data_IF_802383733452
#
_entry.id   IF_802383733452
#
_cell.length_a   1.000
_cell.length_b   1.000
_cell.length_c   1.000
_cell.angle_alpha   90.00
_cell.angle_beta   90.00
_cell.angle_gamma   90.00
#
_symmetry.space_group_name_H-M   'P 1'
#
loop_
_entity.id
_entity.type
_entity.pdbx_description
1 polymer ?
#
# COMPACT_ATOMS: atom_id res chain seq x y z
N UNK A 1 -3.68 -23.86 10.98
CA UNK A 1 -3.06 -24.02 9.71
C UNK A 1 -3.44 -22.68 9.63
N UNK A 2 -2.40 -21.57 9.48
CA UNK A 2 -2.54 -19.83 9.46
C UNK A 2 -1.70 -20.08 7.81
N UNK A 3 -2.97 -20.05 6.85
CA UNK A 3 -2.71 -19.73 5.31
C UNK A 3 -1.78 -18.32 5.49
N UNK A 4 -0.29 -18.31 4.93
CA UNK A 4 0.30 -16.94 4.37
C UNK A 4 -0.50 -16.92 3.61
N UNK A 5 -1.22 -15.60 3.45
CA UNK A 5 -1.92 -14.82 2.40
C UNK A 5 -0.55 -14.33 1.73
N UNK A 6 -0.31 -15.17 0.56
CA UNK A 6 0.26 -14.81 -0.37
C UNK A 6 1.06 -13.56 -1.31
N UNK A 7 0.93 -12.77 -0.75
CA UNK A 7 0.72 -11.16 -1.38
C UNK A 7 1.82 -11.17 -2.61
N UNK A 8 1.72 -10.71 -3.58
CA UNK A 8 2.70 -10.14 -4.74
C UNK A 8 3.11 -9.00 -4.46
N UNK A 9 4.51 -9.50 -5.06
CA UNK A 9 5.43 -8.40 -4.66
C UNK A 9 5.51 -7.44 -5.35
N UNK A 10 4.16 -7.51 -6.77
CA UNK A 10 4.01 -6.46 -7.92
C UNK A 10 2.79 -5.90 -7.69
N UNK A 11 2.85 -4.60 -8.50
CA UNK A 11 1.48 -3.84 -7.86
C UNK A 11 0.94 -3.60 -9.29
N UNK A 12 -0.08 -3.94 -9.48
CA UNK A 12 -0.65 -3.47 -11.01
C UNK A 12 -0.79 -2.21 -10.99
N UNK A 13 -0.58 -1.32 -11.87
CA UNK A 13 -0.36 -0.18 -12.63
C UNK A 13 -0.98 0.66 -13.31
N UNK A 14 -1.72 -0.58 -14.88
CA UNK A 14 -2.22 -0.68 -15.80
C UNK A 14 -3.52 -0.25 -15.83
N UNK A 15 -4.17 -0.85 -14.25
CA UNK A 15 -5.79 -0.59 -14.74
C UNK A 15 -6.31 0.67 -13.46
N UNK A 16 -7.34 1.67 -13.98
CA UNK A 16 -7.40 2.81 -13.39
C UNK A 16 -7.85 1.83 -12.31
N UNK A 17 -8.85 1.09 -12.14
CA UNK A 17 -9.27 0.37 -11.28
C UNK A 17 -8.23 0.00 -9.61
N UNK A 18 -7.69 -0.75 -10.27
CA UNK A 18 -6.15 -0.97 -9.78
C UNK A 18 -5.60 0.18 -8.59
N UNK A 19 -5.30 0.83 -9.79
CA UNK A 19 -4.53 2.10 -9.05
C UNK A 19 -5.21 2.85 -7.67
N UNK A 20 -7.29 3.23 -7.89
CA UNK A 20 -7.58 3.12 -6.76
C UNK A 20 -7.35 2.09 -5.36
N UNK A 21 -7.47 1.28 -5.77
CA UNK A 21 -7.13 0.21 -5.17
C UNK A 21 -6.11 0.21 -4.08
N UNK A 22 -5.37 1.04 -4.34
CA UNK A 22 -3.69 0.93 -4.11
C UNK A 22 -3.72 2.54 -3.37
N UNK A 23 -2.66 2.00 -1.99
CA UNK A 23 -2.68 2.94 -1.21
C UNK A 23 -0.80 3.09 -0.80
N UNK A 24 -0.63 4.36 -0.89
CA UNK A 24 1.24 4.85 -0.48
C UNK A 24 1.19 5.18 1.38
N UNK A 25 2.35 4.52 1.46
CA UNK A 25 2.73 5.23 2.87
C UNK A 25 4.04 5.49 2.80
N UNK A 26 4.11 6.57 3.13
CA UNK A 26 5.67 7.39 3.05
C UNK A 26 6.59 7.20 3.97
N UNK A 27 7.49 7.80 4.22
CA UNK A 27 8.58 7.96 5.40
C UNK A 27 8.22 6.68 6.91
N UNK A 28 8.44 5.65 5.75
CA UNK A 28 8.29 4.05 6.54
C UNK A 28 9.55 4.29 6.92
N UNK A 29 10.18 3.76 8.11
CA UNK A 29 11.50 3.66 9.02
C UNK A 29 11.37 1.86 8.36
N UNK A 30 11.83 1.44 7.40
CA UNK A 30 12.28 0.11 6.20
C UNK A 30 12.91 -0.24 6.78
N UNK A 31 13.92 0.07 7.78
CA UNK A 31 14.72 -0.54 8.87
C UNK A 31 14.33 -1.36 10.29
N UNK A 32 13.13 -0.63 10.38
CA UNK A 32 12.42 -1.68 11.44
C UNK A 32 11.27 -2.34 11.03
N UNK A 33 10.43 -1.50 9.90
CA UNK A 33 9.07 -1.72 9.27
C UNK A 33 8.75 -2.82 8.16
N UNK A 34 9.13 -4.11 8.41
CA UNK A 34 9.17 -4.44 7.40
C UNK A 34 7.31 -5.12 6.27
N UNK A 35 7.94 -6.00 5.45
CA UNK A 35 6.50 -6.15 4.77
C UNK A 35 5.24 -6.62 5.24
N UNK A 36 5.81 -7.63 5.99
CA UNK A 36 4.89 -8.80 6.64
C UNK A 36 4.46 -7.48 7.87
N UNK A 37 5.40 -6.88 8.75
CA UNK A 37 4.02 -5.65 9.55
C UNK A 37 3.18 -5.29 9.09
N UNK A 38 3.42 -4.49 7.20
CA UNK A 38 2.43 -3.32 6.80
C UNK A 38 0.97 -4.21 6.58
N UNK A 39 1.49 -5.43 6.35
CA UNK A 39 0.60 -6.53 5.81
C UNK A 39 -0.35 -6.73 6.96
N UNK A 40 0.43 -7.01 7.77
CA UNK A 40 -0.37 -7.25 9.46
C UNK A 40 -1.26 -6.21 9.44
N UNK A 41 -0.53 -5.32 9.65
CA UNK A 41 -1.66 -3.64 10.32
C UNK A 41 -2.93 -3.48 9.12
N UNK A 42 -2.60 -3.54 8.28
CA UNK A 42 -3.70 -3.55 6.59
C UNK A 42 -4.08 -4.40 6.15
N UNK A 43 -4.21 -5.17 6.45
CA UNK A 43 -5.17 -6.82 6.66
C UNK A 43 -6.71 -6.62 7.41
N UNK A 44 -6.23 -5.75 8.57
CA UNK A 44 -8.02 -5.40 9.17
C UNK A 44 -8.71 -4.53 8.18
N UNK A 45 -8.01 -3.95 7.48
CA UNK A 45 -8.84 -3.16 6.61
C UNK A 45 -9.48 -3.71 5.34
N UNK A 46 -9.09 -4.93 4.67
CA UNK A 46 -9.29 -5.31 3.53
C UNK A 46 -8.39 -6.43 3.08
N UNK A 47 -8.73 -7.24 1.99
CA UNK A 47 -7.72 -8.04 1.71
C UNK A 47 -6.60 -7.74 0.86
N UNK A 48 -5.54 -7.69 1.08
CA UNK A 48 -4.06 -7.48 -0.03
C UNK A 48 -4.06 -8.13 -0.86
N UNK A 49 -3.78 -7.89 -2.15
CA UNK A 49 -3.19 -8.55 -3.05
C UNK A 49 -2.08 -8.17 -3.61
N UNK A 50 -1.20 -7.18 -3.18
CA UNK A 50 0.01 -6.54 -3.70
C UNK A 50 0.50 -5.72 -2.34
N UNK A 51 1.83 -5.96 -1.67
CA UNK A 51 2.52 -5.09 -1.38
C UNK A 51 3.85 -5.25 -1.87
N UNK A 52 4.35 -4.28 -2.03
CA UNK A 52 5.75 -3.78 -2.28
C UNK A 52 6.40 -2.54 -1.53
N UNK A 53 7.74 -2.98 -0.74
CA UNK A 53 8.06 -1.97 0.34
C UNK A 53 9.53 -1.48 -0.73
N UNK A 54 9.84 -0.20 -0.48
CA UNK A 54 10.96 0.03 -1.05
C UNK A 54 11.50 1.09 0.33
N UNK A 55 12.83 1.31 -0.49
CA UNK A 55 13.66 2.48 1.51
C UNK A 55 12.91 3.78 1.53
N UNK A 56 12.46 3.69 2.43
CA UNK A 56 11.77 5.17 3.10
C UNK A 56 9.80 5.19 2.90
N UNK A 57 9.34 4.07 1.65
CA UNK A 57 7.95 3.90 1.47
C UNK A 57 7.46 2.74 1.09
N UNK A 58 6.45 2.75 1.01
CA UNK A 58 5.59 1.37 0.73
C UNK A 58 4.38 1.21 0.29
N UNK A 59 4.06 0.06 -0.82
CA UNK A 59 3.03 0.75 -1.61
C UNK A 59 1.87 -0.69 -1.04
N UNK A 60 0.34 -0.81 -0.60
CA UNK A 60 -0.27 -1.99 -0.87
C UNK A 60 -1.49 -1.79 -1.67
N UNK A 61 -1.76 -2.57 -2.58
CA UNK A 61 -2.83 -2.88 -3.18
C UNK A 61 -4.02 -4.17 -2.55
N UNK A 62 -4.92 -3.47 -2.12
CA UNK A 62 -6.20 -4.25 -2.11
C UNK A 62 -7.06 -4.62 -3.02
N UNK A 63 -7.71 -5.72 -2.75
CA UNK A 63 -8.36 -6.21 -4.16
C UNK A 63 -9.71 -5.28 -4.25
N UNK A 64 -10.58 -4.90 -3.73
CA UNK A 64 -11.41 -3.70 -3.80
C UNK A 64 -10.66 -1.82 -3.72
N UNK A 65 -11.17 -1.48 -4.71
CA UNK A 65 -11.11 0.29 -4.22
C UNK A 65 -12.06 0.69 -3.04
N UNK A 66 -13.14 0.20 -3.01
CA UNK A 66 -13.92 -0.08 -1.36
C UNK A 66 -12.63 -0.01 -0.02
N UNK A 67 -12.26 -1.18 -0.11
CA UNK A 67 -11.26 -1.37 1.08
C UNK A 67 -10.24 0.17 0.81
N UNK A 68 -9.72 0.07 0.11
CA UNK A 68 -8.30 1.01 -0.02
C UNK A 68 -9.12 2.47 0.34
N UNK A 69 -9.79 2.95 0.11
CA UNK A 69 -10.88 3.98 0.41
C UNK A 69 -11.21 3.92 2.02
N UNK A 70 -11.65 3.45 2.28
CA UNK A 70 -11.92 2.77 3.68
C UNK A 70 -10.77 2.61 4.38
N UNK A 71 -9.71 2.11 3.91
CA UNK A 71 -8.13 2.60 4.69
C UNK A 71 -7.82 3.36 4.57
N UNK A 72 -7.87 4.43 3.64
CA UNK A 72 -7.29 5.88 3.61
C UNK A 72 -8.30 6.80 4.65
N UNK A 73 -10.03 6.71 4.91
CA UNK A 73 -9.99 7.65 5.25
C UNK A 73 -10.14 6.79 6.75
N UNK A 74 -9.92 5.79 7.29
CA UNK A 74 -9.81 5.46 8.83
C UNK A 74 -8.52 5.88 8.74
N UNK A 75 -8.22 5.33 8.99
CA UNK A 75 -5.83 5.71 8.91
C UNK A 75 -5.94 7.04 8.84
N UNK A 76 -6.58 7.77 7.95
CA UNK A 76 -6.08 9.21 7.86
C UNK A 76 -6.48 10.02 9.00
N UNK A 77 -7.72 9.69 9.64
CA UNK A 77 -8.47 10.01 11.00
C UNK A 77 -7.82 9.40 12.22
N UNK A 78 -7.26 8.79 12.10
CA UNK A 78 -6.52 7.62 13.31
C UNK A 78 -5.15 8.62 13.16
N UNK A 79 -4.83 9.04 14.56
CA UNK A 79 -3.69 8.98 15.43
C UNK A 79 -2.58 8.63 15.06
N UNK A 80 -3.08 7.20 13.88
CA UNK A 80 -1.70 6.58 13.96
C UNK A 80 -0.25 7.06 13.30
N UNK A 81 0.85 6.07 13.69
CA UNK A 81 1.97 6.86 12.54
C UNK A 81 1.99 6.36 11.52
N UNK A 82 2.67 7.63 10.96
CA UNK A 82 2.42 7.17 9.46
C UNK A 82 1.10 7.83 8.61
N UNK A 83 0.20 8.29 9.18
CA UNK A 83 -1.50 8.82 8.91
C UNK A 83 -1.11 10.03 7.76
N UNK A 84 -0.40 11.01 8.27
CA UNK A 84 0.01 11.81 7.42
C UNK A 84 0.91 12.06 6.01
N UNK A 85 1.16 10.98 6.05
CA UNK A 85 2.25 10.41 4.75
C UNK A 85 1.53 9.28 4.02
N UNK A 86 0.32 8.94 4.53
CA UNK A 86 -0.66 8.07 3.74
C UNK A 86 -1.83 9.04 2.75
N UNK A 87 -1.17 8.22 1.35
CA UNK A 87 -2.19 8.71 0.12
C UNK A 87 -2.43 7.32 -0.60
N UNK A 88 -3.35 7.89 -1.62
CA UNK A 88 -3.95 7.36 -3.07
C UNK A 88 -2.65 6.92 -3.82
N UNK A 89 -2.27 5.62 -3.88
CA UNK A 89 -1.12 5.69 -4.74
C UNK A 89 -1.51 6.06 -6.34
N UNK A 90 -2.60 6.03 -6.76
CA UNK A 90 -2.87 7.46 -7.97
C UNK A 90 -2.07 8.91 -8.09
N UNK A 91 -1.75 9.30 -6.75
CA UNK A 91 -1.32 10.77 -6.84
C UNK A 91 0.14 10.25 -7.11
N UNK A 92 0.64 8.93 -6.73
CA UNK A 92 2.34 8.93 -5.75
C UNK A 92 3.01 8.40 -7.80
N UNK A 93 1.91 7.59 -8.11
CA UNK A 93 2.72 6.36 -9.27
C UNK A 93 2.77 7.58 -10.18
N UNK A 94 2.47 8.50 -10.73
CA UNK A 94 3.03 9.25 -12.16
C UNK A 94 4.38 9.90 -11.79
N UNK A 95 4.82 9.40 -10.54
CA UNK A 95 6.42 10.37 -10.52
C UNK A 95 7.42 8.92 -10.24
N UNK A 96 7.09 7.64 -9.83
CA UNK A 96 7.84 6.71 -10.15
C UNK A 96 7.97 5.76 -11.29
N UNK A 97 7.23 6.10 -12.08
CA UNK A 97 7.43 4.93 -13.45
C UNK A 97 8.27 5.85 -14.65
N UNK A 98 8.80 6.93 -14.39
CA UNK A 98 9.83 7.24 -15.05
C UNK A 98 11.19 7.13 -15.44
N UNK A 99 11.17 6.20 -14.32
CA UNK A 99 12.89 5.60 -13.77
C UNK A 99 13.08 4.22 -13.67
N UNK A 100 12.15 3.38 -14.67
CA UNK A 100 12.60 2.21 -14.94
C UNK A 100 12.28 1.47 -16.58
N UNK A 101 12.52 2.22 -17.48
CA UNK A 101 12.27 2.03 -18.85
C UNK A 101 13.62 1.92 -19.07
N UNK A 102 14.43 0.84 -19.07
CA UNK A 102 15.60 0.38 -20.05
C UNK A 102 15.50 -0.60 -21.25
#
# INVERSE_FOLDING_TARGET
>A
MTGKTQTSNVTNKNDPRSLNSRVFIGNLNTAIVKKTDIELIFSKYGKIVGCSVHKGYAFVQYITDEDAGFCLVDYRESEACYSSQFANANDISRDIDGQNTH
#
